data_IF_320573196389
#
_entry.id   IF_320573196389
#
_cell.length_a   1.000
_cell.length_b   1.000
_cell.length_c   1.000
_cell.angle_alpha   90.00
_cell.angle_beta   90.00
_cell.angle_gamma   90.00
#
_symmetry.space_group_name_H-M   'P 1'
#
loop_
_entity.id
_entity.type
_entity.pdbx_description
1 polymer ?
#
# COMPACT_ATOMS: atom_id res chain seq x y z
N UNK A 1 -5.75 -2.18 -20.38
CA UNK A 1 -5.15 -0.75 -20.97
C UNK A 1 -5.85 0.35 -21.09
N UNK A 2 -7.53 0.20 -20.44
CA UNK A 2 -8.16 1.35 -20.07
C UNK A 2 -7.55 1.96 -18.51
N UNK A 3 -7.53 1.18 -17.76
CA UNK A 3 -7.32 1.16 -15.94
C UNK A 3 -5.59 2.32 -16.20
N UNK A 4 -4.96 1.56 -17.06
CA UNK A 4 -3.29 2.53 -17.49
C UNK A 4 -4.09 3.94 -17.44
N UNK A 5 -4.55 4.46 -18.85
CA UNK A 5 -4.63 5.73 -19.11
C UNK A 5 -5.72 5.82 -18.21
N UNK A 6 -6.66 5.69 -17.47
CA UNK A 6 -7.22 6.51 -16.38
C UNK A 6 -6.30 7.07 -15.38
N UNK A 7 -5.01 6.49 -14.88
CA UNK A 7 -3.55 7.13 -13.69
C UNK A 7 -3.24 7.81 -14.51
N UNK A 8 -2.80 7.90 -15.70
CA UNK A 8 -2.02 8.35 -16.83
C UNK A 8 -3.16 10.20 -16.57
N UNK A 9 -4.19 9.94 -17.15
CA UNK A 9 -4.71 11.18 -17.37
C UNK A 9 -5.13 11.98 -15.89
N UNK A 10 -4.98 11.80 -14.79
CA UNK A 10 -4.44 12.42 -13.61
C UNK A 10 -3.08 12.68 -13.03
N UNK A 11 -2.22 13.11 -13.72
CA UNK A 11 -0.95 13.52 -13.18
C UNK A 11 -1.03 14.14 -11.96
N UNK A 12 -1.69 14.98 -11.57
CA UNK A 12 -1.55 15.38 -10.66
C UNK A 12 -2.17 14.86 -9.28
N UNK A 13 -3.22 13.89 -9.63
CA UNK A 13 -3.21 12.72 -7.94
C UNK A 13 -2.18 12.00 -7.90
N UNK A 14 -1.33 11.45 -8.71
CA UNK A 14 -0.26 10.62 -8.45
C UNK A 14 1.03 10.98 -8.20
N UNK A 15 1.10 11.82 -8.96
CA UNK A 15 2.02 13.27 -8.38
C UNK A 15 2.00 13.74 -6.71
N UNK A 16 0.66 14.41 -6.44
CA UNK A 16 0.29 14.96 -5.09
C UNK A 16 0.39 13.99 -3.88
N UNK A 17 -0.20 12.48 -4.36
CA UNK A 17 0.28 11.77 -3.35
C UNK A 17 1.52 11.01 -3.09
N UNK A 18 2.54 11.17 -4.45
CA UNK A 18 3.81 11.00 -4.11
C UNK A 18 4.17 11.96 -3.53
N UNK A 19 4.27 13.18 -3.42
CA UNK A 19 4.99 14.62 -2.74
C UNK A 19 4.75 14.25 -1.28
N UNK A 20 3.13 13.58 -0.99
CA UNK A 20 2.64 13.61 0.35
C UNK A 20 3.31 12.20 0.86
N UNK A 21 3.77 11.36 0.46
CA UNK A 21 4.24 9.97 1.11
C UNK A 21 5.91 10.37 0.92
N UNK A 22 6.11 11.40 0.10
CA UNK A 22 7.82 11.59 0.74
C UNK A 22 7.89 12.50 1.69
N UNK A 23 7.17 13.31 1.74
CA UNK A 23 6.93 14.83 2.94
C UNK A 23 6.78 13.75 3.92
N UNK A 24 5.83 13.43 4.17
CA UNK A 24 5.27 12.29 5.24
C UNK A 24 6.79 11.04 5.71
N UNK A 25 7.49 10.18 4.52
CA UNK A 25 8.63 9.40 4.92
C UNK A 25 9.79 10.55 5.77
N UNK A 26 10.01 11.80 5.12
CA UNK A 26 11.14 12.43 5.34
C UNK A 26 10.61 12.80 6.79
N UNK A 27 9.56 13.42 7.58
CA UNK A 27 9.44 13.72 8.75
C UNK A 27 9.62 12.35 10.04
N UNK A 28 8.82 11.53 9.30
CA UNK A 28 9.19 10.35 10.09
C UNK A 28 10.64 9.96 10.08
N UNK A 29 11.23 9.89 9.10
CA UNK A 29 12.86 9.37 9.16
C UNK A 29 13.39 10.22 10.51
N UNK A 30 12.81 11.43 10.47
CA UNK A 30 13.68 12.49 11.92
C UNK A 30 13.92 11.81 12.77
N UNK A 31 12.82 11.39 13.79
CA UNK A 31 13.19 10.93 15.04
C UNK A 31 13.90 9.34 15.29
N UNK A 32 13.68 8.06 13.92
CA UNK A 32 14.72 7.87 14.28
C UNK A 32 15.89 8.18 13.49
N UNK A 33 16.77 8.70 12.79
CA UNK A 33 18.05 9.70 12.76
C UNK A 33 17.97 10.32 14.01
N UNK A 34 17.27 10.99 15.05
CA UNK A 34 17.44 11.14 15.50
C UNK A 34 17.73 10.06 17.08
N UNK A 35 17.51 9.27 16.97
CA UNK A 35 17.81 8.35 18.27
C UNK A 35 19.17 7.42 17.27
N UNK A 36 19.41 6.94 16.53
CA UNK A 36 20.91 6.86 15.75
C UNK A 36 21.75 7.50 15.85
N UNK A 37 21.68 8.81 15.88
CA UNK A 37 22.70 9.79 16.39
C UNK A 37 22.74 10.08 17.36
N UNK A 38 21.83 9.76 18.37
CA UNK A 38 22.15 9.78 19.90
C UNK A 38 23.07 8.36 20.96
N UNK A 39 23.00 7.23 19.70
CA UNK A 39 23.45 5.87 20.07
C UNK A 39 24.71 6.04 19.90
N UNK A 40 25.02 6.67 18.68
CA UNK A 40 25.96 6.53 17.80
C UNK A 40 26.84 7.52 18.68
N UNK A 41 26.59 8.45 19.03
CA UNK A 41 27.58 9.54 20.18
C UNK A 41 28.31 10.56 18.95
N UNK A 42 30.12 10.17 18.74
CA UNK A 42 30.66 10.90 18.37
C UNK A 42 31.01 9.87 17.02
N UNK A 43 30.81 8.65 17.01
CA UNK A 43 31.49 7.76 15.95
C UNK A 43 30.29 7.66 14.54
N UNK A 44 30.97 7.45 13.26
CA UNK A 44 29.99 7.69 12.05
C UNK A 44 30.28 5.91 11.97
N UNK A 45 28.73 5.75 11.21
CA UNK A 45 28.93 4.66 10.14
C UNK A 45 30.26 4.97 8.78
N UNK A 46 31.35 4.06 9.39
CA UNK A 46 32.47 4.33 8.06
C UNK A 46 32.41 3.08 7.23
N UNK A 47 32.12 2.00 7.49
CA UNK A 47 31.89 1.13 6.44
C UNK A 47 30.42 1.05 6.07
N UNK A 48 30.05 0.76 5.10
CA UNK A 48 28.64 0.86 4.33
C UNK A 48 28.49 -0.62 3.65
N UNK A 49 29.34 -1.37 3.46
CA UNK A 49 29.50 -3.18 3.63
C UNK A 49 28.76 -3.73 4.57
N UNK A 50 29.07 -3.16 6.23
CA UNK A 50 28.72 -3.42 7.19
C UNK A 50 27.40 -3.29 8.18
N UNK A 51 26.69 -2.41 6.83
CA UNK A 51 25.46 -1.19 7.30
C UNK A 51 24.50 -2.59 8.41
N UNK A 52 24.29 -3.78 7.47
CA UNK A 52 23.21 -4.67 8.32
C UNK A 52 23.42 -5.42 9.44
N UNK A 53 25.26 -5.42 9.58
CA UNK A 53 25.99 -6.22 10.36
C UNK A 53 25.65 -5.50 11.66
N UNK A 54 25.69 -4.06 11.29
CA UNK A 54 26.11 -3.08 12.75
C UNK A 54 25.02 -2.64 12.90
N UNK A 55 23.67 -2.80 12.26
CA UNK A 55 22.72 -2.25 12.58
C UNK A 55 21.88 -3.32 13.38
N UNK A 56 22.02 -4.42 13.19
CA UNK A 56 21.57 -5.85 13.57
C UNK A 56 22.44 -6.25 15.36
N UNK A 57 23.84 -5.47 15.50
CA UNK A 57 24.58 -5.79 16.51
C UNK A 57 24.11 -4.27 17.72
N UNK A 58 23.61 -3.30 16.99
CA UNK A 58 22.91 -1.80 17.75
C UNK A 58 22.17 -2.56 17.95
N UNK A 59 21.05 -2.93 17.62
CA UNK A 59 19.89 -3.50 17.44
C UNK A 59 19.99 -4.44 18.88
N UNK A 60 20.82 -4.70 18.91
CA UNK A 60 20.99 -6.57 19.43
C UNK A 60 21.46 -5.68 21.14
N UNK A 61 22.63 -5.04 20.85
CA UNK A 61 23.13 -3.87 22.23
C UNK A 61 22.08 -2.71 22.98
N UNK A 62 21.29 -2.22 22.36
CA UNK A 62 20.44 -1.23 22.80
C UNK A 62 19.13 -1.45 22.41
N UNK A 63 18.40 -2.13 23.73
CA UNK A 63 16.94 -2.33 23.28
C UNK A 63 15.78 -1.52 23.20
N UNK A 64 16.47 0.33 23.66
CA UNK A 64 15.91 1.20 23.25
C UNK A 64 15.68 1.52 22.00
N UNK A 65 16.95 1.87 21.44
CA UNK A 65 16.63 1.63 19.69
C UNK A 65 15.51 0.46 18.80
N UNK A 66 15.56 -0.66 19.69
CA UNK A 66 14.62 -1.36 19.13
C UNK A 66 13.33 -0.63 19.26
N UNK A 67 12.94 -0.56 20.29
CA UNK A 67 11.56 0.01 20.45
C UNK A 67 11.49 1.06 19.62
N UNK A 68 12.10 1.95 19.38
CA UNK A 68 12.40 3.40 18.55
C UNK A 68 12.13 3.12 17.09
N UNK A 69 12.64 1.97 16.43
CA UNK A 69 12.67 1.35 15.53
C UNK A 69 11.14 0.57 15.08
N UNK A 70 10.79 0.22 16.15
CA UNK A 70 9.52 -1.09 16.18
C UNK A 70 7.98 0.07 15.75
N UNK A 71 8.27 1.26 17.27
CA UNK A 71 7.60 2.52 17.25
C UNK A 71 7.45 3.20 15.87
N UNK A 72 8.62 3.54 15.23
CA UNK A 72 8.94 4.15 13.95
C UNK A 72 8.22 3.70 12.94
N UNK A 73 8.16 2.36 13.15
CA UNK A 73 7.88 1.04 11.89
C UNK A 73 5.74 1.15 12.02
N UNK A 74 5.97 0.79 13.23
CA UNK A 74 4.19 0.67 13.76
C UNK A 74 3.38 2.30 12.82
N UNK A 75 3.86 3.08 13.61
CA UNK A 75 3.58 4.57 13.44
C UNK A 75 3.65 4.72 12.20
N UNK A 76 4.64 4.94 10.94
CA UNK A 76 4.83 4.65 10.03
C UNK A 76 3.44 3.70 9.19
N UNK A 77 3.50 2.80 9.28
CA UNK A 77 2.32 1.98 8.77
C UNK A 77 1.02 1.99 9.16
N UNK A 78 0.43 2.46 10.66
CA UNK A 78 -0.83 3.15 10.66
C UNK A 78 -0.88 4.66 10.03
N UNK A 79 -0.09 5.45 10.15
CA UNK A 79 -0.11 6.73 9.39
C UNK A 79 -0.38 6.14 8.04
N UNK A 80 0.41 5.51 6.96
CA UNK A 80 -0.27 5.30 5.85
C UNK A 80 -1.46 4.30 5.77
N UNK A 81 -1.79 3.45 6.49
CA UNK A 81 -2.82 3.14 6.75
C UNK A 81 -3.94 3.98 6.76
N UNK A 82 -4.21 4.97 7.49
CA UNK A 82 -4.83 6.33 7.70
C UNK A 82 -4.80 7.28 6.39
N UNK A 83 -4.11 7.50 6.46
CA UNK A 83 -3.96 7.95 5.01
C UNK A 83 -4.19 7.50 3.54
N UNK A 84 -3.94 6.40 3.60
CA UNK A 84 -4.45 5.58 2.25
C UNK A 84 -6.20 5.62 3.15
N UNK A 85 -6.80 5.68 3.84
CA UNK A 85 -7.91 5.22 4.17
C UNK A 85 -8.51 6.49 4.03
N UNK A 86 -8.41 7.51 4.03
CA UNK A 86 -8.40 9.12 3.98
C UNK A 86 -8.76 9.35 2.85
N UNK A 87 -7.83 9.39 1.76
CA UNK A 87 -7.42 9.51 0.35
C UNK A 87 -8.45 8.52 -0.35
N UNK A 88 -8.90 7.53 0.05
CA UNK A 88 -9.49 6.45 -1.25
C UNK A 88 -11.04 6.89 -1.55
N UNK A 89 -11.67 7.36 -1.32
CA UNK A 89 -13.05 7.99 -1.58
C UNK A 89 -12.18 9.05 -2.63
N UNK A 90 -11.96 10.01 -2.37
CA UNK A 90 -11.50 10.95 -3.38
C UNK A 90 -10.43 10.58 -4.46
N UNK A 91 -9.49 9.20 -4.70
CA UNK A 91 -9.11 8.65 -5.39
C UNK A 91 -9.65 8.15 -6.11
N UNK A 92 -10.59 7.13 -6.06
CA UNK A 92 -11.48 6.27 -7.01
C UNK A 92 -12.64 7.25 -7.90
N UNK A 93 -13.37 8.33 -6.94
CA UNK A 93 -13.91 8.83 -7.91
C UNK A 93 -12.78 9.88 -9.04
N UNK A 94 -11.79 10.14 -8.58
CA UNK A 94 -10.99 10.80 -9.53
C UNK A 94 -10.48 9.99 -10.84
N UNK A 95 -10.25 8.48 -10.36
CA UNK A 95 -10.02 7.65 -11.22
C UNK A 95 -10.79 7.44 -12.06
N UNK A 96 -12.03 7.73 -11.46
CA UNK A 96 -13.39 7.31 -12.62
C UNK A 96 -13.77 8.58 -13.63
N UNK A 97 -13.75 9.72 -12.95
CA UNK A 97 -13.93 10.82 -13.66
C UNK A 97 -12.27 11.11 -14.84
N UNK A 98 -11.61 10.77 -15.04
CA UNK A 98 -10.77 10.14 -16.02
C UNK A 98 -10.77 9.97 -17.16
N UNK A 99 -12.06 8.82 -16.99
CA UNK A 99 -13.07 8.43 -18.45
C UNK A 99 -13.41 9.30 -19.35
N UNK A 100 -14.53 10.32 -18.36
CA UNK A 100 -15.50 11.39 -18.91
C UNK A 100 -14.79 12.28 -19.28
N UNK A 101 -14.07 13.23 -20.10
CA UNK A 101 -13.56 14.44 -20.20
C UNK A 101 -13.80 15.85 -18.86
N UNK A 102 -13.93 15.26 -17.80
CA UNK A 102 -14.66 16.12 -16.56
C UNK A 102 -13.95 16.77 -15.38
N UNK A 103 -14.52 18.21 -15.71
CA UNK A 103 -13.48 18.81 -14.51
C UNK A 103 -14.30 18.68 -12.75
N UNK A 104 -14.12 17.68 -12.89
CA UNK A 104 -14.39 17.53 -11.23
C UNK A 104 -13.43 17.93 -10.53
N UNK A 105 -13.74 19.38 -9.40
CA UNK A 105 -13.04 20.15 -8.95
C UNK A 105 -12.27 19.54 -7.69
N UNK A 106 -11.28 19.36 -7.20
CA UNK A 106 -10.21 19.15 -6.05
C UNK A 106 -11.26 19.35 -4.61
N UNK A 107 -11.98 20.26 -4.89
CA UNK A 107 -13.47 20.52 -4.23
C UNK A 107 -14.46 19.13 -3.66
N UNK A 108 -14.45 18.13 -4.80
CA UNK A 108 -15.34 17.38 -4.54
C UNK A 108 -13.80 16.19 -3.61
N UNK A 109 -12.68 15.91 -4.33
CA UNK A 109 -11.61 14.73 -3.66
C UNK A 109 -12.09 14.96 -2.58
N UNK A 110 -11.97 16.50 -1.40
CA UNK A 110 -12.52 16.37 -0.26
C UNK A 110 -13.61 16.05 -0.02
N UNK A 111 -15.05 16.41 -0.39
CA UNK A 111 -15.99 15.99 -0.11
C UNK A 111 -15.94 14.30 -0.17
N UNK A 112 -15.22 14.18 -1.01
CA UNK A 112 -15.73 12.07 -1.08
C UNK A 112 -14.48 11.30 -0.51
N UNK A 113 -13.59 12.04 -0.12
CA UNK A 113 -12.84 11.20 1.19
C UNK A 113 -13.44 11.00 2.41
N UNK A 114 -14.14 12.42 3.04
CA UNK A 114 -14.46 12.19 4.01
C UNK A 114 -15.93 11.55 4.07
N UNK A 115 -16.69 12.22 3.18
CA UNK A 115 -17.92 11.24 3.10
C UNK A 115 -18.68 9.62 3.13
N UNK A 116 -17.02 9.23 2.53
CA UNK A 116 -17.08 7.92 1.94
C UNK A 116 -16.10 6.82 3.23
N UNK A 117 -15.54 8.07 4.49
CA UNK A 117 -14.52 7.46 5.46
C UNK A 117 -15.36 6.00 6.21
N UNK A 118 -16.59 6.17 6.82
CA UNK A 118 -17.20 5.33 7.72
C UNK A 118 -17.24 3.72 6.63
N UNK A 119 -17.36 3.99 5.33
CA UNK A 119 -18.43 2.97 4.34
C UNK A 119 -16.34 2.41 4.31
N UNK A 120 -15.52 3.03 3.88
CA UNK A 120 -14.35 2.17 3.55
C UNK A 120 -13.66 1.84 4.90
N UNK A 121 -13.90 2.16 6.15
CA UNK A 121 -13.00 1.63 6.59
C UNK A 121 -13.80 0.60 6.90
N UNK A 122 -14.77 0.05 7.32
CA UNK A 122 -15.79 -1.27 7.46
C UNK A 122 -15.66 -1.91 6.10
N UNK A 123 -15.58 -1.57 4.89
CA UNK A 123 -14.65 -2.75 4.21
C UNK A 123 -13.27 -3.09 4.36
N UNK A 124 -12.28 -1.88 5.33
CA UNK A 124 -11.14 -2.36 5.61
C UNK A 124 -11.11 -3.14 6.51
N UNK A 125 -11.98 -3.30 7.37
CA UNK A 125 -12.32 -4.03 8.46
C UNK A 125 -12.18 -5.31 8.36
N UNK A 126 -13.33 -5.94 7.20
CA UNK A 126 -13.79 -6.79 6.44
C UNK A 126 -12.41 -7.43 5.34
N UNK A 127 -11.58 -6.42 4.81
CA UNK A 127 -10.59 -7.12 4.26
C UNK A 127 -9.17 -7.55 5.15
N UNK A 128 -9.15 -7.02 6.33
CA UNK A 128 -8.26 -7.59 8.12
C UNK A 128 -8.98 -9.00 8.19
N UNK A 129 -10.52 -9.17 8.67
CA UNK A 129 -10.45 -10.33 9.10
C UNK A 129 -10.52 -11.39 7.93
N UNK A 130 -10.98 -10.82 6.31
CA UNK A 130 -10.53 -11.53 5.31
C UNK A 130 -9.06 -12.30 5.10
N UNK A 131 -8.41 -11.46 5.20
CA UNK A 131 -6.77 -11.34 5.49
C UNK A 131 -6.73 -12.76 6.42
N UNK A 132 -6.92 -12.72 7.51
CA UNK A 132 -6.54 -13.42 8.83
C UNK A 132 -7.09 -14.54 8.51
N UNK A 133 -8.29 -14.66 8.20
CA UNK A 133 -9.12 -16.03 7.78
C UNK A 133 -8.17 -16.80 6.95
N UNK A 134 -7.79 -16.04 5.55
CA UNK A 134 -6.87 -16.38 4.44
C UNK A 134 -5.31 -16.61 5.24
N UNK A 135 -5.29 -16.11 6.68
CA UNK A 135 -3.40 -16.62 6.93
C UNK A 135 -3.70 -17.63 7.58
N UNK A 136 -4.82 -18.19 8.09
CA UNK A 136 -4.87 -19.47 8.78
C UNK A 136 -5.43 -20.58 8.05
N UNK A 137 -5.86 -20.11 7.22
CA UNK A 137 -5.83 -21.41 5.78
C UNK A 137 -4.70 -21.84 5.31
N UNK A 138 -4.08 -20.55 4.89
CA UNK A 138 -2.51 -20.87 4.60
C UNK A 138 -1.14 -21.57 5.41
N UNK A 139 -1.51 -21.24 6.50
CA UNK A 139 -0.75 -21.92 7.89
C UNK A 139 -1.38 -23.60 7.93
N UNK A 140 -2.57 -23.69 7.86
CA UNK A 140 -2.97 -24.63 7.94
C UNK A 140 -2.75 -26.22 6.80
N UNK A 141 -2.53 -25.61 5.80
CA UNK A 141 -2.69 -26.41 4.76
C UNK A 141 -1.02 -25.67 4.51
N UNK A 142 0.06 -25.50 5.58
CA UNK A 142 1.47 -25.16 5.61
C UNK A 142 1.90 -26.75 5.89
N UNK A 143 1.37 -27.83 6.37
CA UNK A 143 1.97 -28.89 6.96
C UNK A 143 2.74 -29.70 5.85
N UNK A 144 3.02 -29.04 4.84
CA UNK A 144 3.94 -30.07 3.84
C UNK A 144 5.08 -29.77 3.01
N UNK A 145 5.15 -28.01 2.66
CA UNK A 145 6.12 -27.53 1.73
C UNK A 145 6.15 -25.59 2.05
N UNK A 146 7.13 -25.23 2.27
CA UNK A 146 7.17 -24.02 2.71
C UNK A 146 6.93 -23.27 1.20
N UNK A 147 7.21 -23.46 0.26
CA UNK A 147 6.92 -22.90 -1.38
C UNK A 147 5.35 -23.26 -1.28
N UNK A 148 4.83 -24.05 -1.19
CA UNK A 148 3.18 -23.89 -1.57
C UNK A 148 2.50 -23.24 -0.31
N UNK A 149 3.76 -23.37 0.88
CA UNK A 149 2.63 -22.00 2.09
C UNK A 149 3.03 -20.58 1.25
N UNK A 150 4.24 -20.22 1.07
CA UNK A 150 4.51 -18.69 0.09
C UNK A 150 3.33 -18.71 -1.00
N UNK A 151 3.49 -19.86 -1.93
CA UNK A 151 2.55 -19.61 -2.87
C UNK A 151 0.72 -18.89 -2.49
N UNK A 152 0.70 -20.32 -1.87
CA UNK A 152 -0.78 -20.18 -1.47
C UNK A 152 -1.13 -19.08 -0.07
N UNK A 153 0.12 -18.36 0.53
CA UNK A 153 -0.27 -16.76 0.64
C UNK A 153 -0.10 -15.96 0.11
N UNK A 154 0.48 -16.00 -0.82
CA UNK A 154 0.44 -14.84 -2.26
C UNK A 154 -1.06 -14.70 -2.65
N UNK A 155 -1.41 -15.87 -3.06
CA UNK A 155 -2.62 -15.93 -3.79
C UNK A 155 -3.46 -15.60 -3.00
N UNK A 156 -3.60 -15.87 -1.95
CA UNK A 156 -5.04 -15.59 -0.94
C UNK A 156 -4.45 -13.78 -0.35
N UNK A 157 -3.34 -13.29 -0.49
CA UNK A 157 -3.07 -12.09 0.18
C UNK A 157 -3.54 -11.12 -1.23
N UNK A 158 -3.09 -11.70 -2.57
CA UNK A 158 -3.64 -11.10 -3.58
C UNK A 158 -5.30 -10.99 -3.85
N UNK A 159 -5.91 -12.41 -3.81
CA UNK A 159 -7.08 -11.99 -3.44
C UNK A 159 -8.04 -11.07 -2.49
N UNK A 160 -7.62 -10.93 -1.45
CA UNK A 160 -8.35 -9.93 -0.65
C UNK A 160 -8.14 -8.85 -0.96
N UNK A 161 -7.07 -8.57 -1.35
CA UNK A 161 -7.21 -6.88 -1.57
C UNK A 161 -7.93 -6.46 -2.66
N UNK A 162 -7.68 -7.79 -4.34
CA UNK A 162 -8.34 -7.49 -5.29
C UNK A 162 -10.10 -6.90 -4.89
N UNK A 163 -10.31 -7.87 -3.73
CA UNK A 163 -11.87 -7.91 -3.47
C UNK A 163 -12.49 -6.58 -2.64
N UNK A 164 -11.06 -6.63 -1.95
CA UNK A 164 -11.57 -4.96 -1.28
C UNK A 164 -11.11 -3.66 -1.96
N UNK A 165 -10.70 -4.01 -2.89
CA UNK A 165 -10.57 -2.96 -3.92
C UNK A 165 -11.71 -2.53 -4.80
N UNK A 166 -12.39 -3.67 -5.12
CA UNK A 166 -13.65 -3.69 -5.95
C UNK A 166 -14.66 -3.30 -5.43
N UNK A 167 -15.38 -3.83 -4.19
CA UNK A 167 -15.85 -3.42 -3.17
C UNK A 167 -15.98 -1.90 -2.82
N UNK A 168 -14.97 -1.02 -2.23
CA UNK A 168 -14.75 -0.14 -2.61
C UNK A 168 -15.20 0.66 -3.36
N UNK A 169 -14.37 0.56 -4.35
CA UNK A 169 -14.75 0.97 -5.97
C UNK A 169 -16.64 1.00 -6.46
N UNK A 170 -17.03 -0.21 -6.27
CA UNK A 170 -18.52 -0.48 -6.73
C UNK A 170 -19.23 0.99 -5.65
N UNK A 171 -18.60 0.70 -4.00
CA UNK A 171 -19.51 1.29 -2.99
C UNK A 171 -19.44 2.90 -3.39
N UNK A 172 -18.25 3.16 -3.37
CA UNK A 172 -17.52 5.04 -3.82
C UNK A 172 -18.70 5.72 -5.20
N UNK A 173 -18.77 4.52 -6.20
CA UNK A 173 -19.32 5.20 -7.61
C UNK A 173 -20.69 4.81 -8.02
N UNK A 174 -21.51 4.36 -7.34
CA UNK A 174 -22.60 3.83 -6.42
C UNK A 174 -23.41 4.93 -6.07
N UNK A 175 -23.08 5.53 -5.72
CA UNK A 175 -23.70 6.32 -4.40
C UNK A 175 -24.27 5.85 -3.03
N UNK A 176 -24.38 4.84 -3.03
CA UNK A 176 -25.33 4.33 -1.82
C UNK A 176 -25.01 4.53 -0.58
N UNK A 177 -26.02 4.65 0.45
CA UNK A 177 -25.45 5.01 1.95
C UNK A 177 -26.08 3.54 2.42
N UNK A 178 -24.71 3.21 3.26
CA UNK A 178 -24.65 2.13 4.34
C UNK A 178 -23.94 0.72 4.04
N UNK A 179 -23.08 0.18 4.32
CA UNK A 179 -22.59 -0.96 3.82
C UNK A 179 -23.16 -2.53 4.44
N UNK A 180 -23.59 -3.10 3.49
CA UNK A 180 -24.38 -4.49 3.52
C UNK A 180 -22.88 -5.27 3.59
N UNK A 181 -22.48 -6.01 4.85
CA UNK A 181 -21.59 -7.34 4.65
C UNK A 181 -21.65 -7.86 3.26
N UNK A 182 -23.10 -8.00 2.24
CA UNK A 182 -22.77 -8.97 1.28
C UNK A 182 -22.28 -8.33 0.29
N UNK A 183 -22.03 -7.09 0.14
CA UNK A 183 -21.48 -6.39 -0.48
C UNK A 183 -20.25 -6.53 -0.94
N UNK A 184 -19.19 -6.96 0.29
CA UNK A 184 -18.07 -7.10 0.70
C UNK A 184 -18.43 -9.02 -0.31
N UNK A 185 -18.66 -10.02 0.33
CA UNK A 185 -18.99 -11.21 0.03
C UNK A 185 -19.28 -11.54 -1.91
N UNK A 186 -20.34 -10.35 -2.15
CA UNK A 186 -20.82 -9.94 -3.54
C UNK A 186 -19.37 -9.83 -4.12
N UNK A 187 -18.65 -8.92 -3.96
CA UNK A 187 -17.05 -8.70 -4.79
C UNK A 187 -16.38 -9.72 -4.31
N UNK A 188 -15.85 -10.49 -2.90
CA UNK A 188 -15.56 -11.52 -3.45
C UNK A 188 -15.87 -13.08 -4.53
N UNK A 189 -16.81 -13.29 -4.26
CA UNK A 189 -17.62 -14.22 -5.44
C UNK A 189 -17.37 -13.29 -6.86
N UNK A 190 -17.80 -12.32 -6.98
CA UNK A 190 -16.87 -11.82 -8.76
C UNK A 190 -15.56 -11.61 -9.22
N UNK A 191 -15.06 -11.61 -7.98
CA UNK A 191 -13.16 -11.97 -8.24
C UNK A 191 -12.62 -13.21 -8.34
N UNK A 192 -13.44 -14.02 -7.77
CA UNK A 192 -13.24 -15.62 -7.63
C UNK A 192 -13.81 -16.18 -9.43
N UNK A 193 -15.12 -15.52 -9.68
CA UNK A 193 -15.55 -15.83 -11.44
C UNK A 193 -14.89 -14.75 -12.30
N UNK A 194 -13.72 -14.32 -12.12
CA UNK A 194 -13.30 -13.44 -12.64
C UNK A 194 -11.38 -13.29 -12.74
N UNK A 195 -11.04 -14.88 -13.34
CA UNK A 195 -9.62 -15.13 -12.87
C UNK A 195 -8.55 -13.68 -13.73
N UNK A 196 -9.24 -13.37 -14.84
CA UNK A 196 -8.58 -11.87 -15.83
C UNK A 196 -8.16 -10.54 -14.71
N UNK A 197 -9.22 -10.39 -13.70
CA UNK A 197 -9.57 -9.30 -12.93
C UNK A 197 -8.28 -9.83 -11.59
N UNK A 198 -8.79 -10.74 -11.47
CA UNK A 198 -7.63 -11.19 -10.27
C UNK A 198 -5.89 -11.62 -10.48
N UNK A 199 -5.65 -11.78 -11.58
CA UNK A 199 -4.32 -12.15 -12.25
C UNK A 199 -3.85 -10.57 -12.45
N UNK A 200 -4.50 -9.60 -12.92
CA UNK A 200 -4.54 -8.37 -13.49
C UNK A 200 -3.85 -7.11 -12.16
N UNK A 201 -4.60 -7.62 -10.93
CA UNK A 201 -4.39 -7.28 -9.73
C UNK A 201 -3.70 -7.23 -9.03
N UNK A 202 -3.56 -9.22 -8.93
CA UNK A 202 -2.72 -9.88 -8.21
C UNK A 202 -0.99 -9.46 -8.91
N UNK A 203 -1.03 -9.38 -9.92
CA UNK A 203 0.27 -9.09 -10.87
C UNK A 203 1.17 -7.31 -10.32
N UNK A 204 0.08 -6.72 -10.16
CA UNK A 204 -0.16 -5.36 -9.91
C UNK A 204 0.47 -5.01 -8.05
N UNK A 205 0.14 -6.10 -7.33
CA UNK A 205 0.38 -5.92 -5.95
C UNK A 205 1.51 -7.07 -5.53
N UNK A 206 2.22 -7.88 -6.79
CA UNK A 206 3.64 -8.38 -6.66
C UNK A 206 4.89 -7.24 -7.04
N UNK A 207 4.36 -6.64 -7.70
CA UNK A 207 4.73 -5.61 -8.22
C UNK A 207 5.38 -4.95 -7.32
N UNK A 208 4.33 -4.62 -6.57
CA UNK A 208 4.60 -3.40 -5.40
C UNK A 208 4.94 -3.98 -4.27
N UNK A 209 4.94 -5.31 -4.13
CA UNK A 209 5.95 -5.97 -3.15
C UNK A 209 6.87 -6.16 -3.93
N UNK A 210 8.05 -5.92 -4.99
CA UNK A 210 8.98 -6.58 -5.59
C UNK A 210 9.77 -5.01 -5.58
N UNK A 211 8.82 -4.26 -5.67
CA UNK A 211 9.78 -2.33 -5.15
C UNK A 211 9.39 -2.08 -4.17
N UNK A 212 9.04 -2.34 -3.22
CA UNK A 212 8.84 -2.51 -1.76
C UNK A 212 10.05 -3.26 -1.58
N UNK A 213 10.23 -4.52 -1.70
CA UNK A 213 11.81 -5.45 -1.52
C UNK A 213 13.23 -4.80 -2.53
N UNK A 214 12.66 -3.73 -3.24
CA UNK A 214 13.97 -3.04 -4.07
C UNK A 214 14.10 -2.03 -2.89
N UNK A 215 13.76 -1.49 -2.65
CA UNK A 215 13.61 -0.35 -1.93
C UNK A 215 14.79 -0.85 -0.68
N UNK A 216 14.22 -2.10 -0.04
CA UNK A 216 15.24 -2.58 0.91
C UNK A 216 16.49 -2.51 0.96
N UNK A 217 16.44 -3.47 -0.34
CA UNK A 217 17.43 -3.73 -1.03
C UNK A 217 18.47 -2.27 -1.04
N UNK A 218 17.68 -1.35 -1.73
CA UNK A 218 18.82 -0.19 -2.08
C UNK A 218 19.18 0.36 -0.78
N UNK A 219 18.20 0.44 -0.06
CA UNK A 219 18.42 0.71 1.53
C UNK A 219 20.00 0.43 1.82
N UNK A 220 20.02 -1.24 1.42
CA UNK A 220 21.20 -1.98 2.17
C UNK A 220 22.16 -1.53 1.75
N UNK A 221 21.97 -1.76 0.17
CA UNK A 221 23.45 -1.76 -0.84
C UNK A 221 24.01 -0.18 -1.19
N UNK A 222 23.59 0.79 -1.32
CA UNK A 222 23.15 2.04 -1.27
C UNK A 222 23.87 3.01 0.38
N UNK A 223 24.29 2.46 1.16
CA UNK A 223 24.25 2.89 2.39
C UNK A 223 25.73 3.75 2.15
N UNK A 224 25.28 5.19 2.82
CA UNK A 224 26.35 5.76 2.73
C UNK A 224 26.53 7.15 1.21
N UNK A 225 25.93 6.08 0.33
CA UNK A 225 25.50 7.30 -1.10
C UNK A 225 24.86 7.73 -1.56
N UNK A 226 24.90 9.05 -2.33
CA UNK A 226 23.68 9.57 -2.51
C UNK A 226 22.56 9.45 -3.15
N UNK A 227 22.95 8.74 -4.16
CA UNK A 227 21.76 8.20 -4.63
C UNK A 227 20.94 6.86 -4.57
N UNK A 228 21.33 6.31 -3.61
CA UNK A 228 20.24 5.27 -2.92
C UNK A 228 19.07 6.18 -2.23
N UNK A 229 19.21 7.40 -1.99
CA UNK A 229 18.11 8.42 -1.40
C UNK A 229 17.27 8.65 -2.07
N UNK A 230 17.63 9.00 -3.24
CA UNK A 230 16.77 8.82 -4.36
C UNK A 230 16.40 8.14 -5.28
N UNK A 231 16.90 6.95 -5.08
CA UNK A 231 16.74 5.85 -5.63
C UNK A 231 14.79 5.23 -5.01
N UNK A 232 15.38 5.18 -3.45
CA UNK A 232 14.21 4.73 -2.83
C UNK A 232 13.16 5.54 -2.59
N UNK A 233 13.41 6.60 -2.85
CA UNK A 233 12.23 7.95 -3.20
C UNK A 233 11.38 7.54 -4.38
N UNK A 234 12.35 7.45 -5.19
CA UNK A 234 11.83 7.02 -7.00
C UNK A 234 10.88 5.80 -7.19
N UNK A 235 11.55 4.75 -6.38
CA UNK A 235 11.10 3.77 -5.93
C UNK A 235 9.75 3.76 -5.41
N UNK A 236 9.53 4.64 -4.05
CA UNK A 236 8.49 4.72 -3.20
C UNK A 236 7.05 5.44 -4.64
N UNK A 237 7.88 6.29 -4.98
CA UNK A 237 6.26 6.73 -6.19
C UNK A 237 6.24 6.03 -6.86
N UNK A 238 7.41 4.88 -7.74
CA UNK A 238 6.63 3.81 -8.34
C UNK A 238 5.51 3.19 -7.72
N UNK A 239 5.53 2.94 -6.24
CA UNK A 239 4.92 1.69 -5.76
C UNK A 239 3.57 2.38 -5.59
N UNK A 240 3.55 3.88 -5.38
CA UNK A 240 2.82 4.64 -5.19
C UNK A 240 1.41 4.73 -6.51
N UNK A 241 2.41 4.75 -7.77
CA UNK A 241 1.27 4.44 -8.98
C UNK A 241 1.19 3.54 -9.62
N UNK A 242 1.74 1.95 -8.91
CA UNK A 242 1.30 0.92 -8.75
C UNK A 242 -0.10 0.58 -8.13
N UNK A 243 0.17 1.33 -7.08
CA UNK A 243 -1.32 1.11 -5.95
C UNK A 243 -2.38 1.55 -6.92
N UNK A 244 -2.27 3.44 -7.39
CA UNK A 244 -3.15 3.59 -8.04
C UNK A 244 -3.48 2.66 -9.18
N UNK A 245 -2.68 2.21 -9.71
CA UNK A 245 -3.47 1.66 -11.14
C UNK A 245 -3.85 0.18 -11.25
N UNK A 246 -3.87 -0.38 -9.64
CA UNK A 246 -4.59 -1.37 -9.33
C UNK A 246 -6.10 -0.94 -9.25
N UNK A 247 -6.07 0.09 -8.32
CA UNK A 247 -7.27 0.72 -8.33
C UNK A 247 -8.47 1.30 -9.26
N UNK A 248 -7.48 1.93 -10.42
CA UNK A 248 -7.84 2.04 -11.72
C UNK A 248 -8.66 0.26 -12.42
N UNK A 249 -7.79 -0.47 -12.01
CA UNK A 249 -8.69 -2.30 -12.54
C UNK A 249 -9.72 -2.48 -12.05
N UNK A 250 -9.83 -1.82 -10.46
CA UNK A 250 -11.28 -1.82 -9.90
C UNK A 250 -12.41 -1.18 -10.15
N UNK A 251 -11.87 0.34 -10.84
CA UNK A 251 -13.10 1.00 -11.01
C UNK A 251 -13.55 0.93 -12.73
N UNK A 252 -12.41 0.03 -13.16
CA UNK A 252 -12.87 -0.18 -14.37
C UNK A 252 -13.85 -1.75 -14.46
N UNK A 253 -13.64 -2.62 -13.50
CA UNK A 253 -14.17 -3.96 -12.91
C UNK A 253 -15.73 -3.43 -12.53
N UNK A 254 -15.68 -1.90 -11.63
CA UNK A 254 -16.95 -1.97 -11.53
C UNK A 254 -18.21 -1.47 -12.32
N UNK A 255 -17.59 -0.69 -13.32
CA UNK A 255 -18.32 -0.57 -13.98
C UNK A 255 -18.71 -1.54 -15.50
N UNK A 256 -18.52 -2.56 -15.57
CA UNK A 256 -18.69 -3.99 -16.03
C UNK A 256 -19.74 -4.89 -15.16
N UNK A 257 -19.71 -4.63 -14.16
CA UNK A 257 -20.95 -5.33 -13.58
C UNK A 257 -22.59 -4.72 -12.73
#
# INVERSE_FOLDING_TARGET
MKALRRVLRVPGLWLGLCALHLGLAWGLAQPVAGAVRTAMGGHTWTDPHRLIAALAELLAQSPAIVAVFAAATVASGLLGAAIALLVRGGVLLRLDDASDRGSRAWAEFGRASLGNLPVLALIGLYGLVLRLVLSFVANALAGAHALVELVVLVLLLTFATCAGDLAAARRVLRGERGVHPREYVRACVDVARSPRLWLASGALTLARWAVAGAIVLVAVHGAGEAWASWSARGLACVAVFLALWRMAVAVEASRRA
#
